data_IF_300500525819
#
_entry.id   IF_300500525819
#
_cell.length_a   1.000
_cell.length_b   1.000
_cell.length_c   1.000
_cell.angle_alpha   90.00
_cell.angle_beta   90.00
_cell.angle_gamma   90.00
#
_symmetry.space_group_name_H-M   'P 1'
#
loop_
_entity.id
_entity.type
_entity.pdbx_description
1 polymer ?
#
# COMPACT_ATOMS: atom_id res chain seq x y z
N UNK A 1 20.75 12.38 13.29
CA UNK A 1 21.17 10.78 11.98
C UNK A 1 21.55 11.45 11.11
N UNK A 2 22.39 10.83 10.63
CA UNK A 2 22.71 10.97 8.94
C UNK A 2 21.41 10.85 8.32
N UNK A 3 21.50 11.43 6.97
CA UNK A 3 20.32 11.77 6.03
C UNK A 3 20.69 10.56 4.96
N UNK A 4 21.83 9.15 4.93
CA UNK A 4 22.00 8.48 4.23
C UNK A 4 21.42 7.22 5.35
N UNK A 5 21.72 7.13 6.00
CA UNK A 5 20.92 6.19 7.25
C UNK A 5 19.44 6.12 7.08
N UNK A 6 19.18 7.68 7.18
CA UNK A 6 17.54 7.90 7.25
C UNK A 6 16.70 6.75 6.27
N UNK A 7 17.43 7.39 4.71
CA UNK A 7 17.01 7.00 3.43
C UNK A 7 17.11 5.50 3.24
N UNK A 8 17.92 4.80 4.14
CA UNK A 8 18.64 3.29 3.78
C UNK A 8 17.18 2.45 4.70
N UNK A 9 16.58 3.08 5.71
CA UNK A 9 16.03 2.57 6.56
C UNK A 9 14.08 3.01 5.83
N UNK A 10 14.25 3.97 5.38
CA UNK A 10 12.77 3.75 4.35
C UNK A 10 12.43 3.45 3.37
N UNK A 11 14.09 2.82 2.54
CA UNK A 11 13.56 1.66 1.65
C UNK A 11 13.69 0.47 2.47
N UNK A 12 14.05 0.32 3.53
CA UNK A 12 14.14 -1.01 3.88
C UNK A 12 12.30 -0.96 4.78
N UNK A 13 12.16 -0.16 5.03
CA UNK A 13 10.36 0.03 5.66
C UNK A 13 9.64 0.10 4.12
N UNK A 14 9.32 0.63 3.28
CA UNK A 14 8.76 0.56 2.04
C UNK A 14 8.75 -0.44 1.62
N UNK A 15 10.09 -1.45 1.45
CA UNK A 15 10.07 -2.65 0.76
C UNK A 15 9.56 -3.92 1.93
N UNK A 16 9.42 -4.16 3.37
CA UNK A 16 8.67 -4.53 3.82
C UNK A 16 7.20 -4.32 3.95
N UNK A 17 6.87 -3.04 3.87
CA UNK A 17 5.35 -2.95 3.68
C UNK A 17 4.72 -3.31 2.41
N UNK A 18 6.15 -3.22 1.40
CA UNK A 18 5.64 -3.91 0.07
C UNK A 18 5.42 -5.08 0.17
N UNK A 19 6.00 -5.66 0.44
CA UNK A 19 5.91 -7.35 0.71
C UNK A 19 4.98 -7.73 1.79
N UNK A 20 4.77 -7.08 2.32
CA UNK A 20 3.15 -7.57 3.36
C UNK A 20 1.71 -7.27 2.60
N UNK A 21 1.93 -6.02 1.74
CA UNK A 21 0.29 -6.09 0.58
C UNK A 21 0.51 -7.30 -0.29
N UNK A 22 1.70 -7.34 -0.86
CA UNK A 22 1.95 -8.34 -1.65
C UNK A 22 1.04 -10.26 -0.81
N UNK A 23 1.52 -10.31 0.71
CA UNK A 23 1.04 -11.47 0.75
C UNK A 23 -0.60 -11.18 1.21
N UNK A 24 -0.96 -9.53 1.23
CA UNK A 24 -2.91 -9.53 1.64
C UNK A 24 -3.43 -9.97 0.37
N UNK A 25 -2.74 -9.64 -1.34
CA UNK A 25 -3.34 -10.66 -2.17
C UNK A 25 -2.64 -11.92 -2.92
N UNK A 26 -2.14 -12.28 -2.36
CA UNK A 26 -1.50 -13.52 -2.25
C UNK A 26 -2.26 -14.69 -1.97
N UNK A 27 -3.47 -14.51 -0.87
CA UNK A 27 -4.59 -15.45 -0.08
C UNK A 27 -5.14 -16.02 -1.02
N UNK A 28 -5.15 -17.32 -0.99
CA UNK A 28 -5.80 -18.46 -1.96
C UNK A 28 -6.45 -19.29 -1.20
N UNK A 29 -7.13 -18.90 -0.20
CA UNK A 29 -8.26 -19.88 0.47
C UNK A 29 -9.41 -20.13 -0.54
N UNK A 30 -9.74 -19.36 -1.34
CA UNK A 30 -10.64 -19.73 -2.00
C UNK A 30 -10.40 -20.51 -3.40
N UNK A 31 -8.95 -20.36 -3.38
CA UNK A 31 -8.88 -21.17 -4.73
C UNK A 31 -8.45 -22.95 -4.73
N UNK A 32 -7.70 -23.11 -3.55
CA UNK A 32 -7.56 -24.47 -3.08
C UNK A 32 -8.51 -24.74 -1.97
N UNK A 33 -9.33 -25.48 -2.89
CA UNK A 33 -10.74 -25.78 -2.48
C UNK A 33 -10.71 -26.97 -1.04
N UNK A 34 -8.98 -28.12 -0.84
CA UNK A 34 -9.32 -29.15 0.54
C UNK A 34 -8.72 -28.44 1.46
N UNK A 35 -9.38 -28.02 2.34
CA UNK A 35 -8.92 -26.84 3.54
C UNK A 35 -7.70 -27.82 4.05
N UNK A 36 -6.83 -26.84 4.97
CA UNK A 36 -6.49 -26.91 6.19
C UNK A 36 -6.26 -26.06 6.94
N UNK A 37 -7.22 -26.41 8.00
CA UNK A 37 -7.42 -25.57 9.23
C UNK A 37 -6.82 -25.24 9.82
N UNK A 38 -5.12 -25.55 9.93
CA UNK A 38 -3.98 -24.44 10.76
C UNK A 38 -3.41 -23.69 9.93
N UNK A 39 -3.26 -24.25 8.62
CA UNK A 39 -2.39 -23.21 7.75
C UNK A 39 -3.70 -22.18 6.97
N UNK A 40 -4.80 -22.04 6.91
CA UNK A 40 -5.89 -21.45 6.33
C UNK A 40 -5.91 -20.40 7.62
N UNK A 41 -6.04 -20.78 9.15
CA UNK A 41 -5.80 -20.03 10.33
C UNK A 41 -4.47 -19.00 10.12
N UNK A 42 -3.25 -20.37 10.29
CA UNK A 42 -2.29 -19.07 10.36
C UNK A 42 -2.21 -18.06 8.83
N UNK A 43 -2.84 -18.04 7.71
CA UNK A 43 -2.37 -17.24 6.63
C UNK A 43 -3.31 -16.35 6.88
N UNK A 44 -4.67 -16.59 7.45
CA UNK A 44 -5.48 -15.44 7.40
C UNK A 44 -5.40 -14.78 8.83
N UNK A 45 -4.73 -15.42 10.18
CA UNK A 45 -4.58 -14.07 11.12
C UNK A 45 -2.92 -13.45 10.61
N UNK A 46 -1.98 -14.25 9.66
CA UNK A 46 -0.91 -13.24 9.15
C UNK A 46 -1.41 -12.05 8.36
N UNK A 47 -2.49 -12.50 7.68
CA UNK A 47 -2.47 -11.40 6.55
C UNK A 47 -3.87 -9.87 7.05
N UNK A 48 -4.91 -10.52 8.09
CA UNK A 48 -5.83 -9.80 8.47
C UNK A 48 -5.09 -8.67 10.01
N UNK A 49 -4.35 -9.60 10.63
CA UNK A 49 -3.81 -9.07 11.55
C UNK A 49 -2.52 -8.34 11.26
N UNK A 50 -1.35 -8.85 10.50
CA UNK A 50 -0.24 -8.37 10.45
C UNK A 50 0.03 -7.39 9.15
N UNK A 51 -0.53 -8.64 8.18
CA UNK A 51 -0.11 -7.74 6.79
C UNK A 51 -1.24 -6.41 6.47
N UNK A 52 -2.02 -6.22 7.12
CA UNK A 52 -2.94 -5.38 6.75
C UNK A 52 -2.50 -3.87 7.51
N UNK A 53 -1.56 -4.28 8.39
CA UNK A 53 -1.14 -3.04 8.86
C UNK A 53 0.07 -1.51 8.08
N UNK A 54 0.42 -2.65 6.94
CA UNK A 54 1.08 -2.28 5.76
C UNK A 54 0.99 -0.90 4.88
N UNK A 55 -0.53 -0.68 4.52
CA UNK A 55 -1.08 0.23 3.72
C UNK A 55 -1.39 1.63 4.81
N UNK A 56 -1.76 1.53 5.96
CA UNK A 56 -1.84 2.53 6.58
C UNK A 56 -0.60 3.55 7.30
N UNK A 57 0.70 2.26 7.29
CA UNK A 57 1.64 3.03 7.37
C UNK A 57 2.26 3.26 5.95
N UNK A 58 1.89 2.91 4.47
CA UNK A 58 2.41 3.60 3.79
C UNK A 58 1.76 5.19 3.52
N UNK A 59 0.86 5.48 4.15
CA UNK A 59 -0.33 6.50 3.84
C UNK A 59 0.53 7.55 5.16
N UNK A 60 1.12 6.52 5.79
CA UNK A 60 1.43 7.59 6.93
C UNK A 60 2.88 8.24 6.76
N UNK A 61 3.64 7.19 6.16
CA UNK A 61 4.95 7.39 5.44
C UNK A 61 4.95 8.12 4.59
N UNK A 62 3.84 8.19 3.37
CA UNK A 62 3.90 9.15 2.04
C UNK A 62 3.79 10.52 2.38
N UNK A 63 2.91 10.64 3.56
CA UNK A 63 2.42 11.87 4.32
C UNK A 63 3.51 12.90 4.79
N UNK A 64 3.88 11.89 5.66
CA UNK A 64 5.31 11.85 5.90
C UNK A 64 6.78 12.66 5.35
N UNK A 65 7.00 11.55 4.40
CA UNK A 65 7.99 12.22 3.55
C UNK A 65 7.71 13.76 2.80
N UNK A 66 6.09 13.80 1.98
CA UNK A 66 5.71 14.48 1.03
C UNK A 66 6.10 15.78 2.08
N UNK A 67 5.34 15.97 3.30
CA UNK A 67 5.58 17.48 3.84
C UNK A 67 6.75 17.71 4.85
N UNK A 68 7.67 16.66 5.01
CA UNK A 68 9.15 17.07 5.35
C UNK A 68 9.54 18.20 4.83
N UNK A 69 9.91 19.11 5.18
CA UNK A 69 10.57 19.87 4.78
C UNK A 69 9.70 20.95 3.77
N UNK A 70 8.68 20.78 3.70
CA UNK A 70 7.94 21.29 2.70
C UNK A 70 7.88 23.25 2.60
N UNK A 71 7.53 23.77 1.93
CA UNK A 71 7.23 25.66 1.84
C UNK A 71 6.31 25.74 0.67
N UNK A 72 5.13 27.13 0.69
CA UNK A 72 4.10 26.96 -0.24
C UNK A 72 5.10 27.30 -1.67
N UNK A 73 6.31 27.68 -1.90
CA UNK A 73 7.32 27.83 -3.12
C UNK A 73 7.59 26.14 -4.04
N UNK A 74 7.62 25.40 -3.01
CA UNK A 74 7.95 24.37 -3.36
C UNK A 74 6.68 23.49 -3.99
N UNK A 75 5.78 23.76 -3.91
CA UNK A 75 4.19 23.00 -4.19
C UNK A 75 4.58 22.80 -5.93
N UNK A 76 4.74 23.68 -6.73
CA UNK A 76 4.70 23.41 -8.20
C UNK A 76 5.39 22.62 -8.54
N UNK A 77 6.56 22.13 -7.93
CA UNK A 77 8.19 21.34 -8.34
C UNK A 77 7.40 19.98 -7.49
N UNK A 78 6.81 19.96 -6.74
CA UNK A 78 6.64 18.61 -5.74
C UNK A 78 4.98 18.08 -6.67
N UNK A 79 4.20 19.19 -7.18
CA UNK A 79 3.30 18.33 -7.95
C UNK A 79 3.35 17.94 -9.00
N UNK A 80 4.44 18.85 -9.79
CA UNK A 80 5.23 18.14 -11.20
C UNK A 80 5.81 16.91 -11.15
N UNK A 81 6.70 16.65 -10.15
CA UNK A 81 7.04 15.65 -9.22
C UNK A 81 6.14 14.10 -9.07
N UNK A 82 5.17 14.51 -8.98
CA UNK A 82 4.09 13.56 -8.47
C UNK A 82 3.26 13.20 -9.76
N UNK A 83 3.09 14.39 -10.85
CA UNK A 83 2.76 13.53 -12.24
C UNK A 83 3.53 12.52 -12.54
N UNK A 84 4.99 12.71 -12.94
CA UNK A 84 5.76 11.84 -13.39
C UNK A 84 6.40 10.47 -12.55
N UNK A 85 5.82 10.96 -11.02
CA UNK A 85 6.40 9.29 -10.21
C UNK A 85 4.52 8.75 -9.98
N UNK A 86 3.79 9.64 -10.03
CA UNK A 86 2.49 8.60 -9.75
C UNK A 86 1.57 8.86 -10.49
N UNK A 87 0.96 10.09 -11.27
CA UNK A 87 0.37 10.16 -12.56
C UNK A 87 0.21 9.08 -13.51
N UNK A 88 1.38 9.66 -14.38
CA UNK A 88 1.91 9.33 -15.51
C UNK A 88 1.86 7.68 -15.32
N UNK A 89 3.08 6.78 -13.97
CA UNK A 89 2.56 5.19 -14.09
C UNK A 89 1.41 4.90 -13.84
N UNK A 90 0.27 6.11 -12.99
CA UNK A 90 -0.90 5.20 -13.00
C UNK A 90 -2.07 4.88 -14.02
N UNK A 91 -1.65 5.91 -15.28
CA UNK A 91 -2.67 5.87 -16.23
C UNK A 91 -1.78 4.69 -17.13
N UNK A 92 -0.61 4.62 -17.01
CA UNK A 92 0.22 3.60 -17.97
C UNK A 92 -0.49 2.12 -17.43
N UNK A 93 -0.01 1.66 -16.20
CA UNK A 93 -0.07 0.71 -15.71
C UNK A 93 -1.70 0.40 -15.65
N UNK A 94 -2.79 1.16 -16.16
CA UNK A 94 -3.66 0.87 -15.71
C UNK A 94 -4.52 0.54 -17.02
N UNK A 95 -3.80 1.52 -18.37
CA UNK A 95 -3.85 1.14 -19.71
C UNK A 95 -3.33 -0.07 -19.70
N UNK A 96 -2.30 -0.74 -19.34
CA UNK A 96 -1.55 -2.07 -19.82
C UNK A 96 -2.24 -3.18 -19.21
N UNK A 97 -3.33 -3.26 -17.99
CA UNK A 97 -3.78 -3.80 -17.53
C UNK A 97 -5.12 -4.02 -17.94
N UNK A 98 -6.01 -3.04 -18.80
CA UNK A 98 -6.84 -3.19 -19.81
C UNK A 98 -6.33 -4.14 -21.00
N UNK A 99 -5.40 -3.69 -21.67
CA UNK A 99 -5.59 -4.21 -22.76
C UNK A 99 -4.79 -6.06 -22.42
N UNK A 100 -4.37 -5.71 -21.37
CA UNK A 100 -3.65 -7.51 -21.13
C UNK A 100 -5.03 -7.97 -20.46
N UNK A 101 -6.20 -7.58 -20.05
CA UNK A 101 -7.20 -8.41 -19.92
C UNK A 101 -8.37 -8.42 -21.04
N UNK A 102 -8.48 -7.41 -22.08
CA UNK A 102 -8.76 -7.53 -23.34
C UNK A 102 -7.86 -8.87 -24.16
N UNK A 103 -6.83 -9.07 -23.79
CA UNK A 103 -5.83 -9.64 -24.60
C UNK A 103 -6.17 -11.50 -23.90
N UNK A 104 -5.53 -11.59 -23.13
CA UNK A 104 -5.93 -12.41 -22.10
C UNK A 104 -6.78 -12.99 -22.21
N UNK A 105 -7.75 -13.10 -22.59
CA UNK A 105 -9.12 -13.69 -22.40
C UNK A 105 -9.70 -14.57 -23.84
N UNK A 106 -8.65 -13.84 -25.09
CA UNK A 106 -8.63 -14.44 -26.33
C UNK A 106 -7.85 -15.89 -26.48
N UNK A 107 -7.48 -15.79 -25.72
CA UNK A 107 -6.65 -17.23 -24.93
C UNK A 107 -7.33 -18.26 -24.16
N UNK A 108 -7.75 -19.15 -24.88
CA UNK A 108 -8.73 -20.16 -24.29
C UNK A 108 -8.50 -20.65 -22.76
N UNK A 109 -7.02 -20.67 -22.72
CA UNK A 109 -6.70 -21.16 -21.05
C UNK A 109 -6.42 -19.98 -20.56
N UNK A 110 -6.03 -19.09 -20.85
CA UNK A 110 -5.81 -17.73 -19.69
C UNK A 110 -7.25 -17.07 -19.62
N UNK A 111 -8.26 -17.07 -20.85
CA UNK A 111 -9.55 -16.61 -20.33
C UNK A 111 -9.95 -17.55 -19.18
N UNK A 112 -10.09 -18.55 -19.25
CA UNK A 112 -10.36 -19.33 -17.91
C UNK A 112 -9.65 -18.43 -16.43
N UNK A 113 -8.94 -17.83 -16.56
CA UNK A 113 -8.67 -16.89 -15.38
C UNK A 113 -9.56 -15.57 -14.90
N UNK A 114 -10.09 -15.17 -15.98
CA UNK A 114 -10.69 -13.81 -15.72
C UNK A 114 -12.18 -13.93 -16.20
N UNK A 115 -12.93 -13.47 -14.93
CA UNK A 115 -14.54 -13.92 -14.96
C UNK A 115 -15.25 -12.40 -15.37
N UNK A 116 -14.88 -11.91 -15.43
CA UNK A 116 -14.96 -10.41 -16.29
C UNK A 116 -15.43 -10.03 -17.75
N UNK A 117 -16.39 -10.13 -17.82
CA UNK A 117 -16.15 -9.38 -19.74
C UNK A 117 -15.69 -8.43 -19.77
N UNK A 118 -14.99 -7.82 -20.58
CA UNK A 118 -14.54 -6.45 -21.01
C UNK A 118 -15.25 -5.65 -21.84
N UNK A 119 -16.15 -5.32 -22.34
CA UNK A 119 -17.11 -4.46 -23.46
C UNK A 119 -15.74 -3.49 -24.01
N UNK A 120 -15.37 -4.05 -25.28
CA UNK A 120 -14.68 -2.30 -26.35
C UNK A 120 -15.70 -1.09 -25.77
N UNK A 121 -15.77 -0.54 -25.37
CA UNK A 121 -16.62 0.98 -25.80
C UNK A 121 -15.62 2.13 -24.82
N UNK A 122 -15.81 3.29 -25.21
CA UNK A 122 -14.86 4.85 -24.85
C UNK A 122 -15.00 4.86 -23.17
N UNK A 123 -16.13 4.42 -23.09
CA UNK A 123 -16.99 4.46 -21.34
C UNK A 123 -15.96 3.49 -20.51
N UNK A 124 -15.87 2.30 -21.14
CA UNK A 124 -15.08 1.54 -20.30
C UNK A 124 -13.63 1.63 -20.47
N UNK A 125 -13.10 2.33 -21.26
CA UNK A 125 -11.57 2.63 -21.57
C UNK A 125 -11.48 3.56 -20.38
N UNK A 126 -12.78 4.65 -20.08
CA UNK A 126 -12.70 5.75 -19.14
C UNK A 126 -12.32 5.22 -17.91
N UNK A 127 -13.35 4.02 -17.42
CA UNK A 127 -13.53 3.67 -16.41
C UNK A 127 -12.18 2.31 -16.20
N UNK A 128 -11.69 1.93 -16.79
CA UNK A 128 -10.25 1.30 -16.56
C UNK A 128 -9.37 2.29 -16.44
N UNK A 129 -9.07 3.16 -17.49
CA UNK A 129 -7.58 3.81 -17.05
C UNK A 129 -7.91 5.15 -16.41
N UNK A 130 -8.63 5.47 -16.17
CA UNK A 130 -8.78 6.81 -15.35
C UNK A 130 -9.47 6.03 -13.55
N UNK A 131 -10.15 5.15 -13.43
CA UNK A 131 -11.23 4.80 -12.50
C UNK A 131 -10.31 3.41 -11.75
N UNK A 132 -9.41 3.10 -12.63
CA UNK A 132 -8.71 1.66 -12.33
C UNK A 132 -9.72 0.54 -12.18
N UNK A 133 -10.84 0.31 -12.95
CA UNK A 133 -12.11 -0.61 -12.84
C UNK A 133 -11.18 -2.16 -13.18
N UNK A 134 -10.01 -2.43 -13.78
CA UNK A 134 -9.41 -3.42 -14.36
C UNK A 134 -8.33 -3.91 -12.89
N UNK A 135 -8.30 -3.26 -12.31
CA UNK A 135 -6.86 -3.03 -11.30
C UNK A 135 -7.10 -2.18 -10.43
N UNK A 136 -7.96 -3.07 -9.60
CA UNK A 136 -8.62 -2.49 -8.59
C UNK A 136 -7.46 -2.36 -7.08
N UNK A 137 -6.33 -2.88 -7.52
CA UNK A 137 -5.36 -2.18 -6.24
C UNK A 137 -4.59 -1.05 -6.21
N UNK A 138 -4.84 0.17 -7.49
CA UNK A 138 -4.55 0.78 -7.77
C UNK A 138 -5.03 1.86 -7.40
N UNK A 139 -6.29 1.80 -6.63
CA UNK A 139 -6.84 2.61 -5.74
C UNK A 139 -6.46 3.72 -4.69
N UNK A 140 -5.21 2.61 -3.75
CA UNK A 140 -4.06 3.51 -3.19
C UNK A 140 -2.92 4.50 -3.79
N UNK A 141 -3.03 4.22 -4.91
CA UNK A 141 -2.18 5.21 -6.10
C UNK A 141 -2.91 6.44 -6.17
N UNK A 142 -4.26 6.21 -6.64
CA UNK A 142 -4.94 7.25 -6.73
C UNK A 142 -5.21 8.14 -5.68
N UNK A 143 -5.47 7.44 -4.30
CA UNK A 143 -5.87 7.85 -2.94
C UNK A 143 -4.46 9.39 -2.72
N UNK A 144 -3.54 8.56 -3.11
CA UNK A 144 -2.19 9.44 -3.02
C UNK A 144 -1.94 10.31 -3.87
N UNK A 145 -2.59 10.35 -5.11
CA UNK A 145 -2.45 11.48 -6.13
C UNK A 145 -3.43 12.46 -6.03
N UNK A 146 -4.65 11.91 -5.11
CA UNK A 146 -5.83 13.15 -5.04
C UNK A 146 -4.92 13.61 -3.23
N UNK A 147 -4.69 13.42 -2.82
CA UNK A 147 -4.33 14.06 -1.45
C UNK A 147 -2.49 14.49 -1.73
N UNK A 148 -1.72 14.48 -2.88
CA UNK A 148 -0.81 15.16 -2.95
C UNK A 148 -0.83 16.65 -3.93
N UNK A 149 -2.17 16.56 -4.74
CA UNK A 149 -3.06 17.32 -5.20
C UNK A 149 -3.92 18.43 -4.43
N UNK A 150 -4.39 17.80 -3.53
CA UNK A 150 -4.51 18.87 -1.92
C UNK A 150 -3.96 19.05 -1.29
N UNK A 151 -2.66 19.15 -1.52
CA UNK A 151 -1.29 19.77 -0.64
C UNK A 151 -1.47 21.04 -0.35
N UNK A 152 -1.90 22.12 -0.78
CA UNK A 152 -1.85 23.44 -0.81
C UNK A 152 -2.81 23.57 0.27
N UNK A 153 -3.88 22.83 0.45
CA UNK A 153 -4.84 22.34 1.39
C UNK A 153 -4.56 22.38 2.63
N UNK A 154 -4.18 21.01 2.20
CA UNK A 154 -3.65 20.12 3.46
C UNK A 154 -2.83 20.81 4.36
N UNK A 155 -1.64 21.43 3.43
CA UNK A 155 -0.30 22.37 3.98
C UNK A 155 -1.14 23.46 4.98
N UNK A 156 -2.27 24.60 4.34
CA UNK A 156 -2.66 25.21 4.48
C UNK A 156 -3.21 24.96 6.26
N UNK A 157 -4.08 24.04 6.20
CA UNK A 157 -4.71 23.78 7.38
C UNK A 157 -3.46 23.47 8.31
N UNK A 158 -2.36 22.49 8.53
CA UNK A 158 -1.83 22.04 8.88
C UNK A 158 -0.36 22.81 9.55
N UNK A 159 -0.46 23.92 8.88
CA UNK A 159 1.23 24.74 9.28
C UNK A 159 1.17 25.47 10.60
N UNK A 160 -0.57 25.48 10.80
CA UNK A 160 -0.17 26.21 12.37
C UNK A 160 -0.06 24.63 13.40
N UNK A 161 0.40 24.86 14.61
CA UNK A 161 0.57 23.15 15.08
C UNK A 161 -0.77 22.92 16.03
N UNK A 162 -1.56 24.12 16.73
CA UNK A 162 -2.74 23.86 16.90
C UNK A 162 -3.97 23.59 16.45
N UNK A 163 -3.54 24.29 15.30
CA UNK A 163 -4.91 24.30 14.12
C UNK A 163 -4.76 22.56 13.43
N UNK A 164 -3.61 22.63 13.07
CA UNK A 164 -3.52 21.11 12.34
C UNK A 164 -3.54 20.06 13.55
N UNK A 165 -3.35 19.94 14.87
CA UNK A 165 -3.60 19.28 16.04
C UNK A 165 -4.90 19.36 15.89
N UNK A 166 -5.93 19.93 16.17
CA UNK A 166 -7.44 20.13 15.78
C UNK A 166 -7.95 19.19 14.52
N UNK A 167 -7.70 19.73 13.61
CA UNK A 167 -7.75 19.17 12.28
C UNK A 167 -7.75 17.31 12.11
N UNK A 168 -6.27 17.21 12.53
CA UNK A 168 -6.49 16.01 12.65
C UNK A 168 -7.13 14.86 13.84
N UNK A 169 -7.19 15.34 14.62
CA UNK A 169 -8.34 14.59 16.06
C UNK A 169 -10.03 15.26 15.61
N UNK A 170 -10.26 15.86 14.91
CA UNK A 170 -11.45 15.95 14.12
C UNK A 170 -11.78 15.18 13.20
N UNK A 171 -10.64 14.96 11.96
CA UNK A 171 -11.01 13.59 11.13
C UNK A 171 -10.81 12.69 12.15
N UNK A 172 -10.05 12.41 12.95
CA UNK A 172 -10.14 11.33 13.78
C UNK A 172 -11.31 10.62 14.66
N UNK A 173 -11.98 11.98 14.49
CA UNK A 173 -13.37 11.42 15.82
C UNK A 173 -14.55 11.55 14.91
N UNK A 174 -14.48 12.03 13.37
CA UNK A 174 -15.73 11.44 12.79
C UNK A 174 -15.49 10.23 12.04
N UNK A 175 -14.12 9.27 11.88
CA UNK A 175 -13.76 8.40 11.29
C UNK A 175 -14.15 7.31 12.44
N UNK A 176 -13.90 7.52 13.63
CA UNK A 176 -14.01 6.82 14.84
C UNK A 176 -15.30 6.34 14.96
N UNK A 177 -15.97 7.74 15.25
CA UNK A 177 -17.87 7.27 15.80
C UNK A 177 -18.12 6.83 14.62
N UNK A 178 -17.85 7.10 13.28
CA UNK A 178 -18.77 6.37 12.37
C UNK A 178 -19.97 7.07 11.51
N UNK A 179 -19.83 8.88 12.29
CA UNK A 179 -21.25 9.24 12.31
C UNK A 179 -20.96 9.32 10.47
N UNK A 180 -20.44 9.59 10.02
CA UNK A 180 -20.76 10.07 8.52
C UNK A 180 -21.08 8.79 7.58
N UNK A 181 -21.04 7.97 7.68
CA UNK A 181 -20.60 6.70 6.80
C UNK A 181 -21.94 6.36 6.49
N UNK A 182 -23.31 6.61 7.22
CA UNK A 182 -24.64 6.44 7.02
C UNK A 182 -24.96 7.53 5.53
N UNK A 183 -24.28 8.55 6.19
CA UNK A 183 -24.91 10.10 5.16
C UNK A 183 -23.58 10.40 3.43
N UNK A 184 -22.41 9.74 3.70
CA UNK A 184 -21.34 9.56 2.37
C UNK A 184 -21.19 8.90 1.77
N UNK A 185 -21.11 9.02 0.02
CA UNK A 185 -20.95 7.96 -0.69
C UNK A 185 -19.90 7.05 -0.42
N UNK A 186 -19.93 5.43 -0.44
CA UNK A 186 -18.57 4.53 -0.14
C UNK A 186 -17.42 5.54 -0.49
N UNK A 187 -17.33 5.42 -1.68
CA UNK A 187 -16.23 6.09 -2.12
C UNK A 187 -15.50 7.19 -1.50
N UNK A 188 -15.95 7.76 -0.92
CA UNK A 188 -15.96 9.07 -0.17
C UNK A 188 -15.65 8.93 0.96
N UNK A 189 -16.45 8.39 1.62
CA UNK A 189 -15.89 7.53 3.20
C UNK A 189 -14.97 6.68 3.44
N UNK A 190 -14.52 6.26 2.10
CA UNK A 190 -13.19 5.04 2.06
C UNK A 190 -12.02 6.51 2.35
N UNK A 191 -12.03 7.59 1.56
CA UNK A 191 -11.29 8.52 1.20
C UNK A 191 -10.46 8.90 2.23
N UNK A 192 -11.95 9.64 3.23
CA UNK A 192 -12.07 10.18 4.42
C UNK A 192 -11.36 9.13 5.46
N UNK A 193 -11.27 8.05 5.80
CA UNK A 193 -11.24 6.71 5.99
C UNK A 193 -9.48 6.98 6.21
N UNK A 194 -9.05 6.75 4.76
CA UNK A 194 -7.77 6.67 4.62
C UNK A 194 -7.25 7.81 4.86
N UNK A 195 -7.61 9.58 4.86
CA UNK A 195 -6.76 10.45 4.58
C UNK A 195 -6.25 10.90 6.22
N UNK A 196 -6.75 10.09 7.36
CA UNK A 196 -6.42 10.30 8.45
C UNK A 196 -4.98 9.60 8.78
N UNK A 197 -4.70 8.64 8.20
CA UNK A 197 -3.09 8.21 8.06
C UNK A 197 -2.53 8.72 7.40
N UNK A 198 -2.79 9.02 6.31
CA UNK A 198 -1.85 10.29 5.54
C UNK A 198 -1.64 12.06 6.45
N UNK A 199 -2.68 12.25 6.97
CA UNK A 199 -2.86 13.79 7.76
C UNK A 199 -1.87 13.44 8.81
N UNK A 200 -2.02 12.70 9.89
CA UNK A 200 -1.10 12.05 10.79
C UNK A 200 0.42 12.25 10.49
N UNK A 201 1.07 11.33 9.15
CA UNK A 201 2.18 11.16 8.45
C UNK A 201 2.45 12.61 8.43
N UNK A 202 1.67 13.26 7.79
CA UNK A 202 1.46 14.63 7.19
C UNK A 202 1.82 15.73 8.65
N UNK A 203 1.46 15.46 9.41
CA UNK A 203 1.77 16.85 10.66
C UNK A 203 3.13 16.11 11.09
N UNK A 204 3.37 14.84 11.45
CA UNK A 204 3.89 14.72 11.97
C UNK A 204 5.74 15.08 11.26
N UNK A 205 5.42 15.07 9.97
CA UNK A 205 6.27 15.89 8.79
C UNK A 205 6.64 17.15 8.71
N UNK A 206 5.38 17.96 9.41
CA UNK A 206 5.65 19.20 9.47
C UNK A 206 6.15 19.93 10.65
N UNK A 207 5.97 18.98 11.58
CA UNK A 207 5.71 19.85 13.28
C UNK A 207 6.96 19.37 13.88
N UNK A 208 6.93 17.94 13.66
CA UNK A 208 7.47 16.57 14.92
C UNK A 208 8.49 15.69 14.15
N UNK A 209 9.44 16.40 13.28
CA UNK A 209 9.91 15.64 12.32
C UNK A 209 11.51 14.52 13.24
N UNK A 210 11.86 15.01 13.99
CA UNK A 210 12.42 14.57 15.42
C UNK A 210 11.78 12.99 15.95
N UNK A 211 10.72 13.08 16.13
CA UNK A 211 10.10 12.20 16.77
C UNK A 211 10.11 10.95 16.31
N UNK A 212 10.14 10.30 14.77
CA UNK A 212 10.34 9.44 13.82
C UNK A 212 11.74 8.71 15.06
N UNK A 213 12.56 9.34 14.95
CA UNK A 213 13.71 8.66 15.57
C UNK A 213 13.94 8.87 16.97
N UNK A 214 13.66 8.56 17.96
CA UNK A 214 13.85 9.12 19.38
C UNK A 214 15.12 8.26 20.02
N UNK A 215 15.64 8.89 21.06
CA UNK A 215 16.83 8.29 21.10
C UNK A 215 16.71 7.13 22.01
N UNK A 216 15.79 6.79 22.72
CA UNK A 216 15.24 5.13 23.00
C UNK A 216 13.76 4.98 22.80
N UNK A 217 14.28 3.96 21.25
CA UNK A 217 13.42 3.38 20.36
C UNK A 217 12.57 2.49 20.80
N UNK A 218 12.76 1.71 22.00
CA UNK A 218 11.97 0.79 22.82
C UNK A 218 11.13 1.27 23.00
N UNK A 219 11.11 2.56 24.26
CA UNK A 219 10.09 3.00 24.08
C UNK A 219 8.89 3.39 23.55
N UNK A 220 9.01 3.87 22.04
CA UNK A 220 7.80 3.91 21.36
C UNK A 220 7.45 2.35 20.93
N UNK A 221 8.60 1.88 20.88
CA UNK A 221 7.95 0.14 20.40
C UNK A 221 6.92 -0.20 21.32
N UNK A 222 7.42 -0.19 22.35
CA UNK A 222 6.68 -1.15 23.34
C UNK A 222 5.27 -0.27 23.37
N UNK A 223 5.15 1.12 23.54
CA UNK A 223 3.51 1.78 23.63
C UNK A 223 2.85 1.39 22.36
N UNK A 224 3.40 1.61 21.40
CA UNK A 224 2.49 1.30 20.09
C UNK A 224 2.02 -0.34 20.50
N UNK A 225 2.98 -1.43 21.03
CA UNK A 225 2.50 -2.64 20.66
C UNK A 225 1.56 -2.53 21.67
N UNK A 226 1.44 -2.24 22.71
CA UNK A 226 0.35 -2.24 23.80
C UNK A 226 -0.69 -1.60 23.49
N UNK A 227 -0.51 -0.46 22.69
CA UNK A 227 -1.48 0.12 22.11
C UNK A 227 -2.60 -0.36 21.25
N UNK A 228 -1.93 -1.10 20.62
CA UNK A 228 -2.05 -2.10 19.10
C UNK A 228 -2.65 -3.20 19.94
N UNK A 229 -2.42 -4.12 20.86
CA UNK A 229 -3.27 -5.07 21.40
C UNK A 229 -4.55 -4.58 22.27
N UNK A 230 -4.26 -4.00 23.21
CA UNK A 230 -5.64 -3.03 23.63
C UNK A 230 -6.28 -3.18 22.91
N UNK A 231 -6.23 -1.75 21.87
CA UNK A 231 -7.18 -1.58 20.13
C UNK A 231 -7.85 -3.29 19.54
N UNK A 232 -6.92 -3.48 19.58
CA UNK A 232 -7.22 -5.30 18.94
C UNK A 232 -8.48 -5.75 19.67
N UNK A 233 -7.94 -5.93 21.05
CA UNK A 233 -8.95 -6.61 22.17
C UNK A 233 -10.13 -5.52 22.04
N UNK A 234 -10.12 -4.27 21.97
CA UNK A 234 -11.64 -3.75 22.05
C UNK A 234 -12.20 -3.31 20.80
N UNK A 235 -11.63 -3.92 19.78
CA UNK A 235 -11.91 -3.72 18.55
C UNK A 235 -12.86 -5.18 18.47
N UNK A 236 -12.17 -6.55 19.12
CA UNK A 236 -13.00 -7.55 19.21
C UNK A 236 -14.87 -7.58 19.69
N UNK A 237 -14.45 -6.74 21.16
CA UNK A 237 -15.55 -6.55 22.50
C UNK A 237 -16.43 -5.66 22.15
N UNK A 238 -16.16 -4.40 21.51
CA UNK A 238 -16.99 -3.56 21.29
C UNK A 238 -18.09 -2.92 20.21
N UNK A 239 -17.61 -4.09 18.97
CA UNK A 239 -18.26 -4.07 17.75
C UNK A 239 -18.29 -2.47 17.00
N UNK A 240 -17.78 -1.74 17.49
CA UNK A 240 -17.24 -0.48 16.98
C UNK A 240 -16.35 -0.23 16.23
N UNK A 241 -16.37 -0.01 14.88
CA UNK A 241 -15.44 0.13 13.60
C UNK A 241 -14.40 1.65 14.01
N UNK A 242 -14.53 2.03 15.36
CA UNK A 242 -13.10 3.04 15.25
C UNK A 242 -12.26 2.71 16.35
N UNK A 243 -11.88 1.72 16.94
CA UNK A 243 -11.10 0.79 17.50
C UNK A 243 -10.14 0.31 16.57
N UNK A 244 -10.89 0.20 15.35
CA UNK A 244 -9.45 -0.72 13.92
C UNK A 244 -8.62 0.12 13.20
N UNK A 245 -9.25 1.30 13.55
CA UNK A 245 -8.52 2.94 12.98
C UNK A 245 -7.50 3.22 14.17
N UNK A 246 -7.58 2.80 15.49
CA UNK A 246 -6.54 3.35 16.66
C UNK A 246 -5.44 1.82 16.13
N UNK A 247 -6.53 0.25 16.21
CA UNK A 247 -5.31 -0.86 15.91
C UNK A 247 -4.21 -0.45 14.85
N UNK A 248 -4.40 -0.24 13.59
CA UNK A 248 -3.86 0.23 12.82
C UNK A 248 -2.86 1.22 12.53
N UNK A 249 -3.50 2.51 13.58
CA UNK A 249 -2.61 3.56 13.34
C UNK A 249 -1.10 3.11 14.42
N UNK A 250 -1.14 2.44 15.15
CA UNK A 250 -1.02 1.82 16.38
C UNK A 250 0.19 0.73 15.56
N UNK A 251 -0.68 0.08 15.63
CA UNK A 251 0.39 -0.97 14.42
C UNK A 251 1.15 -0.75 13.12
N UNK A 252 1.07 0.11 12.39
CA UNK A 252 1.79 1.31 11.59
C UNK A 252 3.11 1.24 12.49
N UNK A 253 2.53 2.44 13.26
CA UNK A 253 3.71 3.07 14.15
C UNK A 253 4.74 2.32 14.65
N UNK A 254 4.13 1.31 15.03
CA UNK A 254 4.74 -0.64 15.74
C UNK A 254 5.69 -0.80 14.95
N UNK A 255 5.49 -1.11 13.70
CA UNK A 255 6.61 -1.55 12.81
C UNK A 255 7.28 -0.43 12.12
N UNK A 256 6.67 0.77 12.07
CA UNK A 256 8.16 1.75 11.91
C UNK A 256 9.25 1.86 12.95
N UNK A 257 9.23 2.00 14.28
CA UNK A 257 9.61 2.05 15.29
C UNK A 257 10.63 0.65 15.18
N UNK A 258 9.94 -0.42 15.59
CA UNK A 258 10.69 -1.62 15.32
C UNK A 258 11.88 -2.12 14.31
N UNK A 259 11.48 -1.65 13.25
CA UNK A 259 12.55 -1.34 11.74
C UNK A 259 13.32 -0.50 12.05
N UNK A 260 13.30 0.97 12.40
CA UNK A 260 14.05 1.58 13.44
C UNK A 260 14.57 1.22 14.44
N UNK A 261 14.53 0.65 15.12
CA UNK A 261 15.30 -0.39 15.90
C UNK A 261 16.69 -1.22 15.98
N UNK A 262 15.63 -1.96 14.70
CA UNK A 262 16.50 -3.10 14.45
C UNK A 262 17.89 -2.61 13.32
N UNK A 263 19.45 -2.89 13.66
CA UNK A 263 20.74 -2.85 12.67
C UNK A 263 20.54 -3.62 11.82
N UNK A 264 20.26 -2.59 10.27
CA UNK A 264 19.61 -2.85 9.16
C UNK A 264 21.06 -2.64 8.26
N UNK A 265 21.54 -3.75 7.11
CA UNK A 265 22.42 -3.26 6.44
C UNK A 265 22.18 -2.49 5.15
N UNK A 266 22.68 -1.61 4.47
CA UNK A 266 23.01 -1.31 3.31
C UNK A 266 21.45 -1.93 2.29
N UNK A 267 20.85 -1.20 2.15
CA UNK A 267 19.76 -1.61 0.89
C UNK A 267 20.06 -2.39 0.06
N UNK A 268 19.77 -3.64 -0.41
CA UNK A 268 20.41 -4.00 -2.12
C UNK A 268 19.10 -3.19 -3.03
N UNK A 269 19.97 -3.36 -4.51
CA UNK A 269 19.48 -2.74 -5.23
C UNK A 269 18.17 -2.97 -6.05
N UNK A 270 17.52 -4.41 -5.81
CA UNK A 270 16.20 -5.33 -6.08
C UNK A 270 15.41 -4.77 -4.92
N UNK A 271 15.72 -4.33 -3.61
CA UNK A 271 14.79 -3.70 -3.15
C UNK A 271 13.94 -1.83 -3.35
N UNK A 272 14.67 -1.40 -4.32
CA UNK A 272 14.17 -0.12 -5.11
C UNK A 272 13.10 -0.34 -5.63
N UNK A 273 12.74 -1.30 -6.35
CA UNK A 273 11.96 -1.87 -6.87
C UNK A 273 10.26 -1.57 -6.65
N UNK A 274 10.03 -1.06 -5.42
CA UNK A 274 8.89 -1.40 -4.43
C UNK A 274 7.45 -0.87 -5.37
N UNK A 275 7.51 0.07 -6.47
CA UNK A 275 6.14 0.42 -6.94
C UNK A 275 6.31 -0.05 -8.11
N UNK A 276 7.22 -1.46 -8.55
CA UNK A 276 7.48 -2.28 -9.62
C UNK A 276 6.35 -3.48 -8.91
N UNK A 277 6.79 -3.96 -8.24
CA UNK A 277 5.79 -5.39 -7.14
C UNK A 277 4.61 -4.69 -6.82
N UNK A 278 4.75 -3.66 -6.78
CA UNK A 278 3.11 -3.12 -6.40
C UNK A 278 2.23 -2.94 -7.52
N UNK A 279 3.10 -2.45 -8.44
CA UNK A 279 1.85 -2.83 -9.99
C UNK A 279 1.78 -4.09 -10.54
N UNK A 280 2.87 -5.20 -10.05
CA UNK A 280 2.39 -6.33 -10.62
C UNK A 280 1.98 -7.42 -10.06
N UNK A 281 2.10 -7.47 -8.10
CA UNK A 281 2.01 -8.39 -7.54
C UNK A 281 0.50 -9.14 -7.87
N UNK A 282 -0.36 -8.36 -7.92
CA UNK A 282 -1.78 -9.06 -7.63
C UNK A 282 -2.04 -9.89 -8.74
N UNK A 283 -2.03 -9.63 -10.43
CA UNK A 283 -1.54 -10.08 -11.55
C UNK A 283 -1.01 -11.75 -11.54
N UNK A 284 0.00 -11.42 -10.87
CA UNK A 284 1.28 -12.34 -10.92
C UNK A 284 0.62 -13.39 -9.59
N UNK A 285 0.12 -12.95 -8.17
CA UNK A 285 -0.55 -13.67 -7.18
C UNK A 285 -1.45 -14.48 -7.56
N UNK A 286 -2.31 -13.88 -8.19
CA UNK A 286 -3.35 -14.64 -9.34
C UNK A 286 -3.66 -15.77 -10.29
N UNK A 287 -2.39 -15.19 -11.04
CA UNK A 287 -1.45 -16.48 -11.89
C UNK A 287 -0.61 -17.26 -11.57
N UNK A 288 0.14 -17.41 -10.27
CA UNK A 288 0.35 -18.38 -9.45
C UNK A 288 -0.23 -19.18 -8.71
N UNK A 289 -0.95 -18.53 -8.11
CA UNK A 289 -2.14 -19.51 -7.55
C UNK A 289 -3.01 -20.56 -8.27
N UNK A 290 -3.62 -19.75 -9.45
CA UNK A 290 -4.26 -20.25 -10.35
C UNK A 290 -3.09 -21.68 -11.22
N UNK A 291 -2.29 -21.45 -11.73
CA UNK A 291 -1.10 -22.24 -12.30
C UNK A 291 -0.72 -23.78 -11.05
N UNK A 292 -0.54 -23.10 -9.82
CA UNK A 292 -0.17 -24.00 -8.96
C UNK A 292 -1.42 -25.05 -8.45
N UNK A 293 -2.57 -24.97 -8.56
CA UNK A 293 -3.73 -25.31 -8.53
C UNK A 293 -3.73 -26.46 -9.46
N UNK A 294 -3.92 -25.87 -10.45
CA UNK A 294 -3.83 -26.87 -11.78
C UNK A 294 -2.99 -27.73 -11.52
N UNK A 295 -1.41 -27.52 -11.97
CA UNK A 295 -0.21 -28.46 -12.42
C UNK A 295 0.32 -29.19 -10.72
N UNK A 296 0.34 -28.81 -9.76
CA UNK A 296 0.35 -29.37 -8.19
C UNK A 296 -0.59 -30.19 -7.62
N UNK A 297 -1.96 -29.67 -7.82
CA UNK A 297 -3.16 -29.85 -6.81
C UNK A 297 -3.69 -29.44 -6.20
N UNK A 298 -4.76 -29.62 -6.12
CA UNK A 298 -6.08 -28.99 -5.00
C UNK A 298 -5.82 -28.65 -3.37
N UNK A 299 -4.84 -29.10 -2.76
CA UNK A 299 -4.31 -28.59 -1.54
C UNK A 299 -4.15 -27.66 -1.05
N UNK A 300 -4.52 -27.10 0.19
CA UNK A 300 -3.91 -26.08 0.88
C UNK A 300 -2.63 -26.45 1.94
N UNK A 301 -1.91 -27.91 1.51
CA UNK A 301 -0.74 -27.76 1.73
C UNK A 301 0.13 -27.12 0.55
N UNK A 302 -0.37 -27.10 -0.51
CA UNK A 302 0.36 -26.96 -1.91
C UNK A 302 -0.12 -25.09 -1.76
N UNK A 303 -1.32 -24.58 -1.35
CA UNK A 303 -1.39 -22.98 -1.56
C UNK A 303 -0.73 -22.58 -0.39
N UNK A 304 -0.53 -23.10 0.98
CA UNK A 304 0.27 -22.61 2.01
C UNK A 304 1.93 -22.42 1.39
N UNK A 305 2.40 -23.43 0.59
CA UNK A 305 3.91 -23.14 -0.11
C UNK A 305 3.53 -21.87 -0.97
N UNK A 306 2.63 -21.95 -1.70
CA UNK A 306 2.67 -21.09 -2.63
C UNK A 306 2.48 -19.55 -2.60
N UNK A 307 2.04 -19.30 -0.99
CA UNK A 307 1.39 -18.54 -0.27
C UNK A 307 3.10 -17.77 -0.14
N UNK A 308 3.77 -18.41 0.41
CA UNK A 308 5.22 -18.27 1.25
C UNK A 308 5.57 -17.75 -0.14
N UNK A 309 5.89 -18.27 -1.05
CA UNK A 309 6.98 -18.27 -2.75
C UNK A 309 6.23 -17.00 -3.41
N UNK A 310 5.03 -16.73 -3.31
CA UNK A 310 4.66 -15.15 -4.00
C UNK A 310 5.47 -14.32 -4.04
N UNK A 311 5.82 -13.69 -2.49
CA UNK A 311 6.76 -12.40 -2.37
C UNK A 311 8.26 -12.46 -2.84
N UNK A 312 8.68 -13.68 -2.93
CA UNK A 312 10.04 -14.20 -3.49
C UNK A 312 9.74 -13.55 -5.11
N UNK A 313 9.27 -14.74 -5.32
CA UNK A 313 9.01 -15.17 -7.39
C UNK A 313 8.14 -13.44 -7.88
N UNK A 314 7.99 -12.91 -7.03
CA UNK A 314 6.92 -11.30 -7.70
C UNK A 314 8.44 -10.43 -7.38
N UNK A 315 9.68 -10.53 -6.17
CA UNK A 315 10.06 -9.82 -6.25
C UNK A 315 11.53 -10.31 -7.23
N UNK A 316 11.58 -10.89 -7.30
CA UNK A 316 12.82 -11.78 -8.27
C UNK A 316 12.62 -11.66 -9.59
N UNK A 317 11.19 -11.40 -10.13
CA UNK A 317 10.61 -10.90 -11.27
C UNK A 317 10.64 -9.52 -11.47
N UNK A 318 10.32 -8.69 -10.69
CA UNK A 318 10.38 -7.24 -11.04
C UNK A 318 12.15 -7.02 -10.80
N UNK A 319 12.86 -7.65 -10.33
CA UNK A 319 14.24 -7.81 -10.46
C UNK A 319 14.88 -7.97 -12.03
N UNK A 320 14.50 -9.20 -12.41
CA UNK A 320 15.05 -9.31 -13.83
C UNK A 320 14.53 -8.49 -14.72
N UNK A 321 12.64 -8.34 -14.80
CA UNK A 321 12.52 -7.05 -15.66
C UNK A 321 13.41 -5.64 -15.62
N UNK A 322 13.77 -5.10 -14.22
CA UNK A 322 14.24 -3.89 -14.22
C UNK A 322 15.87 -4.32 -15.16
N UNK A 323 16.52 -5.57 -15.15
CA UNK A 323 17.60 -5.37 -15.88
C UNK A 323 17.29 -5.69 -16.86
N UNK A 324 16.45 -6.40 -17.69
CA UNK A 324 15.86 -6.49 -19.18
C UNK A 324 15.75 -4.97 -19.46
N UNK A 325 14.95 -4.10 -19.03
CA UNK A 325 14.22 -3.36 -19.54
C UNK A 325 15.50 -1.69 -19.34
N UNK A 326 16.13 -1.87 -18.46
CA UNK A 326 16.59 -0.85 -18.09
C UNK A 326 18.14 -1.24 -19.33
N UNK A 327 18.41 -2.59 -19.69
CA UNK A 327 19.56 -2.55 -20.75
C UNK A 327 18.98 -2.38 -21.97
N UNK A 328 17.60 -2.71 -22.69
CA UNK A 328 17.13 -2.54 -23.95
C UNK A 328 15.66 -1.54 -23.99
N UNK A 329 15.40 -1.03 -22.59
CA UNK A 329 14.20 0.06 -23.16
C UNK A 329 14.08 0.87 -22.07
N UNK A 330 15.45 1.59 -22.06
CA UNK A 330 15.27 2.39 -20.68
C UNK A 330 14.47 3.41 -20.71
N UNK A 331 13.78 4.66 -21.60
CA UNK A 331 12.79 5.37 -21.33
C UNK A 331 11.29 4.69 -20.79
N UNK A 332 11.15 3.21 -21.15
CA UNK A 332 10.01 2.31 -21.14
C UNK A 332 10.06 2.51 -19.65
N UNK A 333 11.61 1.85 -19.29
CA UNK A 333 11.53 1.50 -17.81
C UNK A 333 11.39 2.92 -16.82
N UNK A 334 11.67 4.01 -17.33
CA UNK A 334 11.41 5.18 -16.27
C UNK A 334 9.72 5.50 -16.55
N UNK A 335 9.18 5.53 -17.37
CA UNK A 335 7.79 5.40 -17.39
C UNK A 335 7.04 4.19 -16.51
N UNK A 336 7.33 2.93 -16.60
CA UNK A 336 6.74 2.07 -15.91
C UNK A 336 7.44 2.53 -14.15
N UNK A 337 8.22 2.96 -13.61
CA UNK A 337 8.95 2.93 -12.24
C UNK A 337 8.78 4.09 -12.08
N UNK A 338 7.89 5.39 -12.72
CA UNK A 338 7.81 6.86 -12.24
C UNK A 338 9.08 7.21 -12.44
N UNK A 339 10.51 6.78 -12.53
CA UNK A 339 11.24 7.19 -12.50
C UNK A 339 12.20 6.98 -11.25
N UNK A 340 11.78 5.42 -10.46
CA UNK A 340 12.22 5.37 -9.12
C UNK A 340 13.09 4.53 -9.60
#
# INVERSE_FOLDING_TARGET
>A
MKEETFKNKILWYNFIMCLLVVCIHAQNMHIFLEPVPWINHSISFFVERIACLAVPGFFMCSGYLFYRNFTWEKIPEKLKRRVFSLVIPFLVWNFLYYIFHLTARQVPYLGQLFDTAVPFSLQEFINAVLFYKYNPVFWFMLYLILFSFLSPVIYGLLKQKWIGLFVVIAVFALNFSSVLTAYLPIKVNDILGWSIYYLIGSYLGIHWKESISPKRMYIPVLIFFIGSCISFIFAFVNVQNGWIYIYKMCGAAFLWYLIWMIPLPKAKTWMKNTFLIYAVHQIMALFLNKMGNLFLGNSMYIGGIIFLMIPVIVTVFCYCMEKILLKYCPVIWKILSGGR
#
